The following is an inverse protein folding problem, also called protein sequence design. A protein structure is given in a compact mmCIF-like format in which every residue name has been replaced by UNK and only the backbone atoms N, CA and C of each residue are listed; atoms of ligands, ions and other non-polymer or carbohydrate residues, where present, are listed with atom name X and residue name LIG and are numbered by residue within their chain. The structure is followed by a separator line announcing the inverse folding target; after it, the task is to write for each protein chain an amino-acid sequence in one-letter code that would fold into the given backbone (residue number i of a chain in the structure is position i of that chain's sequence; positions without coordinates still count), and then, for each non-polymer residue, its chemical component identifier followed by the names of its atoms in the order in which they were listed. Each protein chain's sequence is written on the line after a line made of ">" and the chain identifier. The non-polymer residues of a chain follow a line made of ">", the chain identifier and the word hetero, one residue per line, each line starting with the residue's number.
data_IF_512659001635
#
_entry.id   IF_512659001635
#
_cell.length_a   1.000
_cell.length_b   1.000
_cell.length_c   1.000
_cell.angle_alpha   90.00
_cell.angle_beta   90.00
_cell.angle_gamma   90.00
#
_symmetry.space_group_name_H-M   'P 1'
#
loop_
_entity.id
_entity.type
_entity.pdbx_description
1 polymer ?
#
# COMPACT_ATOMS: atom_id res chain seq x y z
N UNK A 1 -31.30 56.01 -24.90
CA UNK A 1 -30.27 54.31 -24.64
C UNK A 1 -30.29 53.71 -25.62
N UNK A 2 -29.73 53.44 -26.65
CA UNK A 2 -30.16 52.71 -28.06
C UNK A 2 -28.97 51.32 -28.23
N UNK A 3 -29.46 50.31 -28.29
CA UNK A 3 -29.21 48.69 -28.24
C UNK A 3 -27.76 48.20 -29.71
N UNK A 4 -26.53 48.57 -29.36
CA UNK A 4 -25.94 48.17 -30.53
C UNK A 4 -26.16 46.56 -30.72
N UNK A 5 -26.90 45.97 -31.46
CA UNK A 5 -26.99 44.51 -31.67
C UNK A 5 -25.59 43.93 -32.50
N UNK A 6 -24.73 43.54 -32.43
CA UNK A 6 -23.51 43.09 -33.12
C UNK A 6 -23.90 41.92 -33.26
N UNK A 7 -23.85 41.86 -34.69
CA UNK A 7 -24.07 41.06 -36.16
C UNK A 7 -22.92 40.00 -35.61
N UNK A 8 -23.00 38.79 -35.31
CA UNK A 8 -21.65 37.69 -35.53
C UNK A 8 -22.07 37.54 -36.84
N UNK A 9 -21.13 38.07 -37.59
CA UNK A 9 -20.60 37.17 -38.58
C UNK A 9 -20.10 35.60 -38.95
N UNK A 10 -20.64 34.35 -39.58
CA UNK A 10 -20.18 33.97 -39.45
C UNK A 10 -18.67 33.45 -40.23
N UNK A 11 -18.14 33.69 -39.35
CA UNK A 11 -16.37 33.66 -40.07
C UNK A 11 -16.39 31.79 -40.48
N UNK A 12 -15.98 31.94 -41.47
CA UNK A 12 -15.44 29.89 -42.24
C UNK A 12 -15.04 29.72 -41.17
N UNK A 13 -15.64 28.18 -41.26
CA UNK A 13 -14.82 27.02 -40.27
C UNK A 13 -13.25 27.36 -40.60
N UNK A 14 -12.04 27.76 -39.67
CA UNK A 14 -10.99 27.42 -39.61
C UNK A 14 -10.96 25.71 -39.68
N UNK A 15 -10.40 25.07 -40.66
CA UNK A 15 -9.50 23.79 -40.88
C UNK A 15 -8.90 23.67 -40.08
N UNK A 16 -9.35 23.33 -38.87
CA UNK A 16 -8.35 22.14 -38.09
C UNK A 16 -7.03 21.51 -38.59
N UNK A 17 -6.40 21.24 -38.59
CA UNK A 17 -5.51 20.13 -39.56
C UNK A 17 -5.73 18.77 -38.50
N UNK A 18 -6.50 17.40 -38.62
CA UNK A 18 -6.73 16.78 -38.04
C UNK A 18 -5.37 16.30 -36.71
N UNK A 19 -5.95 16.24 -35.71
CA UNK A 19 -4.77 15.37 -35.30
C UNK A 19 -4.15 14.09 -35.60
N UNK A 20 -2.96 13.90 -35.65
CA UNK A 20 -2.15 12.90 -35.87
C UNK A 20 -3.19 11.64 -35.12
N UNK A 21 -3.33 10.77 -35.85
CA UNK A 21 -4.52 9.26 -35.19
C UNK A 21 -2.65 8.34 -34.40
N UNK A 22 -2.59 8.51 -32.97
CA UNK A 22 -1.82 7.92 -32.83
C UNK A 22 -1.97 6.40 -33.38
N UNK A 23 -0.36 5.90 -33.46
CA UNK A 23 -0.69 4.88 -34.52
C UNK A 23 -0.68 3.72 -33.36
N UNK A 24 -1.30 3.36 -32.98
CA UNK A 24 -1.79 1.74 -31.96
C UNK A 24 -0.94 0.34 -32.31
N UNK A 25 -0.41 0.22 -33.47
CA UNK A 25 0.33 -0.79 -33.77
C UNK A 25 1.62 -1.00 -33.03
N UNK A 26 1.66 -1.81 -31.98
CA UNK A 26 2.70 -1.80 -31.20
C UNK A 26 3.34 -2.99 -32.10
N UNK A 27 4.83 -2.46 -32.76
CA UNK A 27 5.67 -4.08 -32.97
C UNK A 27 6.18 -5.04 -31.96
N UNK A 28 5.78 -5.95 -32.51
CA UNK A 28 5.69 -7.49 -31.26
C UNK A 28 6.75 -7.12 -30.44
N UNK A 29 8.12 -6.53 -30.73
CA UNK A 29 9.42 -6.09 -29.32
C UNK A 29 8.94 -4.89 -28.89
N UNK A 30 8.07 -4.14 -29.36
CA UNK A 30 7.18 -3.05 -28.12
C UNK A 30 6.36 -3.30 -26.94
N UNK A 31 5.95 -3.95 -27.46
CA UNK A 31 4.50 -5.35 -26.68
C UNK A 31 5.26 -5.75 -25.88
N UNK A 32 6.07 -6.18 -26.54
CA UNK A 32 7.59 -7.63 -25.10
C UNK A 32 7.87 -6.19 -24.27
N UNK A 33 8.29 -5.19 -24.67
CA UNK A 33 9.43 -4.34 -23.73
C UNK A 33 7.98 -3.29 -22.85
N UNK A 34 6.90 -3.15 -23.39
CA UNK A 34 5.84 -2.33 -22.31
C UNK A 34 5.52 -3.41 -21.18
N UNK A 35 5.09 -5.00 -21.71
CA UNK A 35 4.92 -6.30 -20.61
C UNK A 35 5.93 -5.85 -19.44
N UNK A 36 7.00 -6.01 -20.35
CA UNK A 36 8.18 -6.33 -19.19
C UNK A 36 8.39 -4.70 -18.45
N UNK A 37 8.40 -3.66 -18.35
CA UNK A 37 7.71 -2.52 -17.89
C UNK A 37 6.82 -2.53 -16.44
N UNK A 38 5.66 -3.21 -17.14
CA UNK A 38 4.51 -3.04 -16.77
C UNK A 38 4.95 -4.24 -15.02
N UNK A 39 5.45 -5.36 -15.77
CA UNK A 39 5.71 -6.06 -14.46
C UNK A 39 6.96 -5.53 -13.72
N UNK A 40 7.92 -5.06 -13.95
CA UNK A 40 8.76 -4.04 -13.24
C UNK A 40 8.51 -3.44 -12.16
N UNK A 41 7.55 -2.70 -12.77
CA UNK A 41 6.91 -1.48 -11.87
C UNK A 41 5.84 -1.98 -10.87
N UNK A 42 5.05 -3.03 -11.02
CA UNK A 42 3.74 -3.95 -10.59
C UNK A 42 4.90 -4.58 -9.35
N UNK A 43 6.33 -5.43 -9.76
CA UNK A 43 7.41 -6.14 -8.96
C UNK A 43 7.50 -5.20 -8.04
N UNK A 44 7.72 -3.83 -7.98
CA UNK A 44 8.53 -2.94 -6.96
C UNK A 44 7.18 -2.25 -6.09
N UNK A 45 6.28 -2.09 -6.51
CA UNK A 45 4.65 -1.62 -6.14
C UNK A 45 4.47 -2.76 -4.94
N UNK A 46 4.60 -3.87 -5.37
CA UNK A 46 4.35 -5.57 -4.41
C UNK A 46 5.08 -5.46 -3.67
N UNK A 47 6.72 -5.30 -3.66
CA UNK A 47 7.90 -5.36 -3.09
C UNK A 47 7.53 -4.42 -1.80
N UNK A 48 7.36 -2.46 -1.91
CA UNK A 48 6.85 -1.94 -1.27
C UNK A 48 5.56 -2.36 -0.30
N UNK A 49 5.04 -2.60 -0.65
CA UNK A 49 3.71 -2.94 0.20
C UNK A 49 3.67 -4.06 1.20
N UNK A 50 4.58 -5.23 0.56
CA UNK A 50 5.38 -6.01 1.89
C UNK A 50 6.02 -5.25 2.65
N UNK A 51 7.13 -4.50 2.29
CA UNK A 51 8.48 -4.12 3.18
C UNK A 51 7.73 -3.40 4.28
N UNK A 52 6.65 -2.39 4.01
CA UNK A 52 5.64 -1.30 4.20
C UNK A 52 4.63 -2.41 5.62
N UNK A 53 4.02 -3.42 5.11
CA UNK A 53 3.22 -4.36 6.13
C UNK A 53 3.56 -4.80 6.91
N UNK A 54 5.58 -5.79 6.37
CA UNK A 54 5.89 -6.45 7.21
C UNK A 54 6.73 -5.32 8.60
N UNK A 55 6.82 -4.31 8.25
CA UNK A 55 7.57 -3.03 9.10
C UNK A 55 6.70 -2.59 9.96
N UNK A 56 5.03 -1.92 9.58
CA UNK A 56 3.65 -2.07 10.01
C UNK A 56 3.53 -3.34 11.30
N UNK A 57 3.64 -4.55 10.79
CA UNK A 57 3.83 -5.08 11.54
C UNK A 57 4.59 -5.87 12.98
N UNK A 58 5.94 -5.50 12.59
CA UNK A 58 7.14 -5.48 13.29
C UNK A 58 7.26 -4.41 14.80
N UNK A 59 6.16 -2.86 14.06
CA UNK A 59 6.06 -2.22 15.36
C UNK A 59 5.44 -2.16 15.80
N UNK A 60 4.04 -2.44 15.52
CA UNK A 60 2.87 -2.96 16.12
C UNK A 60 3.17 -4.24 17.52
N UNK A 61 4.07 -5.27 16.62
CA UNK A 61 4.61 -6.04 17.82
C UNK A 61 5.38 -5.83 18.94
N UNK A 62 6.21 -4.36 18.74
CA UNK A 62 7.28 -4.24 19.57
C UNK A 62 6.55 -3.23 20.51
N UNK A 63 5.47 -2.64 19.97
CA UNK A 63 4.82 -1.57 20.87
C UNK A 63 4.17 -2.11 22.14
N UNK A 64 3.41 -3.34 21.33
CA UNK A 64 2.47 -4.41 22.24
C UNK A 64 3.40 -5.09 23.43
N UNK A 65 4.56 -5.39 23.31
CA UNK A 65 5.63 -5.71 23.85
C UNK A 65 6.38 -5.07 25.04
N UNK A 66 6.64 -3.98 24.38
CA UNK A 66 7.24 -2.82 25.62
C UNK A 66 5.71 -2.77 26.10
N UNK A 67 4.76 -2.13 25.70
CA UNK A 67 3.51 -1.68 26.49
C UNK A 67 3.63 -2.80 27.13
N UNK A 68 3.35 -4.06 26.69
CA UNK A 68 2.88 -4.75 28.50
C UNK A 68 4.02 -4.94 29.31
N UNK A 69 5.50 -4.77 28.88
CA UNK A 69 6.52 -5.00 30.35
C UNK A 69 6.10 -3.43 30.78
N UNK A 70 5.90 -2.73 30.13
CA UNK A 70 5.90 -0.87 30.73
C UNK A 70 4.60 -1.30 31.60
N UNK A 71 3.47 -1.49 31.33
CA UNK A 71 2.23 -1.57 31.91
C UNK A 71 2.46 -2.44 33.38
N UNK A 72 2.66 -4.00 32.94
CA UNK A 72 3.54 -4.58 33.97
C UNK A 72 4.36 -4.18 35.72
N UNK A 73 5.50 -3.42 34.73
CA UNK A 73 6.28 -2.68 35.65
C UNK A 73 5.45 -1.89 36.69
N UNK A 74 4.68 -0.72 35.86
CA UNK A 74 4.20 0.35 36.61
C UNK A 74 2.99 -0.71 37.55
N UNK A 75 2.09 -1.63 37.20
CA UNK A 75 0.83 -2.15 38.16
C UNK A 75 1.16 -2.94 39.07
N UNK A 76 3.03 -3.95 38.89
CA UNK A 76 3.60 -4.06 39.84
C UNK A 76 4.00 -2.97 41.38
N UNK A 77 4.22 -1.92 41.03
CA UNK A 77 5.20 -1.07 41.48
C UNK A 77 4.13 0.06 42.46
N UNK A 78 2.64 -0.13 41.23
CA UNK A 78 1.64 0.76 41.79
C UNK A 78 0.82 -0.02 42.54
N UNK A 79 0.82 -1.43 42.77
CA UNK A 79 0.00 -2.52 42.88
C UNK A 79 -1.14 -2.51 42.70
N UNK A 80 -1.38 -1.44 41.45
CA UNK A 80 -2.88 -1.62 40.48
C UNK A 80 -3.01 -2.59 39.69
N UNK A 81 -4.18 -3.50 40.28
CA UNK A 81 -4.38 -4.28 39.65
C UNK A 81 -4.78 -4.20 37.78
N UNK A 82 -5.49 -3.22 37.61
CA UNK A 82 -5.88 -2.70 36.54
C UNK A 82 -4.76 -2.60 35.41
N UNK A 83 -3.55 -2.37 35.82
CA UNK A 83 -2.40 -2.38 35.07
C UNK A 83 -1.99 -3.54 34.83
N UNK A 84 -2.08 -4.23 35.78
CA UNK A 84 -1.39 -5.74 35.73
C UNK A 84 -2.28 -6.43 34.89
N UNK A 85 -3.44 -5.96 34.61
CA UNK A 85 -4.61 -6.89 33.84
C UNK A 85 -4.40 -6.65 32.54
N UNK A 86 -4.32 -5.20 31.82
CA UNK A 86 -3.93 -4.22 30.99
C UNK A 86 -2.31 -4.71 30.56
N UNK A 87 -1.47 -5.33 31.10
CA UNK A 87 -0.41 -6.08 30.62
C UNK A 87 -0.56 -6.89 30.10
N UNK A 88 -1.45 -8.31 30.60
CA UNK A 88 -1.55 -9.91 30.19
C UNK A 88 -2.51 -9.35 28.98
N UNK A 89 -3.74 -8.44 29.15
CA UNK A 89 -4.48 -8.41 27.78
C UNK A 89 -3.16 -8.08 27.00
N UNK A 90 -2.67 -7.17 26.79
CA UNK A 90 -1.63 -7.14 25.79
C UNK A 90 -0.26 -7.54 25.54
N UNK A 91 -0.05 -8.48 26.35
CA UNK A 91 1.19 -9.84 26.10
C UNK A 91 -0.25 -11.02 25.33
N UNK A 92 -1.43 -11.04 25.42
CA UNK A 92 -2.32 -11.60 24.35
C UNK A 92 -2.62 -11.52 23.16
N UNK A 93 -2.52 -9.96 22.95
CA UNK A 93 -2.51 -9.27 21.82
C UNK A 93 -1.89 -9.47 21.11
N UNK A 94 -0.52 -9.07 21.76
CA UNK A 94 0.81 -9.62 20.79
C UNK A 94 1.00 -10.90 20.21
N UNK A 95 0.65 -12.04 21.06
CA UNK A 95 0.72 -13.24 21.10
C UNK A 95 -0.18 -13.43 19.31
N UNK A 96 -1.71 -13.33 19.65
CA UNK A 96 -2.93 -13.34 19.07
C UNK A 96 -1.70 -12.63 17.24
N UNK A 97 -1.88 -11.07 17.41
CA UNK A 97 -1.37 -10.66 16.60
C UNK A 97 -0.14 -11.77 15.47
N UNK A 98 0.44 -11.86 16.52
CA UNK A 98 1.96 -12.41 15.72
C UNK A 98 1.75 -14.07 15.35
N UNK A 99 0.79 -14.65 15.46
CA UNK A 99 0.30 -16.13 15.13
C UNK A 99 -0.85 -15.65 13.98
N UNK A 100 -1.74 -14.32 13.83
CA UNK A 100 -2.07 -13.91 12.74
C UNK A 100 -1.47 -13.54 11.58
N UNK A 101 -0.38 -13.01 11.87
CA UNK A 101 0.90 -12.45 11.30
C UNK A 101 1.95 -13.41 10.22
N UNK A 102 2.53 -14.35 11.32
CA UNK A 102 3.23 -15.47 11.05
C UNK A 102 2.67 -16.77 10.40
N UNK A 103 0.97 -16.73 10.52
CA UNK A 103 0.93 -18.00 10.71
C UNK A 103 0.72 -18.39 8.89
N UNK A 104 0.46 -17.38 8.18
CA UNK A 104 0.74 -17.31 6.52
C UNK A 104 2.53 -18.15 6.54
N UNK A 105 3.46 -17.67 7.59
CA UNK A 105 4.82 -17.47 7.51
C UNK A 105 5.58 -18.56 7.64
N UNK A 106 4.97 -19.39 8.87
CA UNK A 106 4.73 -20.52 9.28
C UNK A 106 4.63 -22.31 8.54
N UNK A 107 3.50 -21.65 7.67
CA UNK A 107 3.36 -22.74 6.88
C UNK A 107 3.55 -22.50 5.38
N UNK A 108 4.32 -21.47 5.17
CA UNK A 108 4.67 -21.44 3.86
C UNK A 108 6.26 -21.85 3.82
N UNK A 109 6.19 -23.10 3.28
CA UNK A 109 7.30 -23.34 2.54
C UNK A 109 8.89 -22.26 2.36
N UNK A 110 9.70 -22.33 3.16
CA UNK A 110 10.71 -20.87 2.55
C UNK A 110 11.04 -21.01 1.30
N UNK A 111 11.05 -22.21 0.41
CA UNK A 111 11.36 -21.91 -0.58
C UNK A 111 10.07 -21.17 -1.90
N UNK A 112 9.53 -21.12 -1.46
CA UNK A 112 7.61 -20.47 -1.83
C UNK A 112 8.03 -19.00 -1.64
N UNK A 113 8.64 -18.59 -0.61
CA UNK A 113 8.90 -16.96 -0.56
C UNK A 113 10.02 -16.34 -1.33
N UNK A 114 11.33 -17.34 -2.22
CA UNK A 114 12.20 -16.55 -2.69
C UNK A 114 11.84 -17.16 -3.80
N UNK A 115 10.57 -17.88 -4.71
CA UNK A 115 10.09 -17.83 -5.97
C UNK A 115 9.02 -16.20 -5.51
N UNK A 116 9.58 -15.36 -6.18
CA UNK A 116 9.09 -14.01 -7.20
C UNK A 116 8.89 -14.46 -8.82
N UNK A 117 7.49 -15.01 -8.65
CA UNK A 117 6.85 -15.36 -9.58
C UNK A 117 5.82 -14.48 -10.33
#
# INVERSE_FOLDING_TARGET
>A
MSEQKYKYSPSSPVKVPAKPVPDTSLNPLEWIKAKFYHLKVEGETKMWNTIKDFLAAKLIQWVLKVGAGVLATLGISNNSIEEIIGAIVSLFLGIIYSLITHKKIALTDPKTFLKIE
#
